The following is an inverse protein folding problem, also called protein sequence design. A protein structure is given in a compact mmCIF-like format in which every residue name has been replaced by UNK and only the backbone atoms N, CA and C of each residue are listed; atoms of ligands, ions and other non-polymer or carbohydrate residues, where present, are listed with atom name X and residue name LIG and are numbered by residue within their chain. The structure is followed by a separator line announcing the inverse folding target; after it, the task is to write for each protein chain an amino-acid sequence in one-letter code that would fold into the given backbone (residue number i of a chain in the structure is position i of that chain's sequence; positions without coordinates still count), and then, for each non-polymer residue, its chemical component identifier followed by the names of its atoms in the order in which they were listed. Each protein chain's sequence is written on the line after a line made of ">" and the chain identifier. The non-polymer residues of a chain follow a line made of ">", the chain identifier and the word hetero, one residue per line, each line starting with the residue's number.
data_IF_925897676302
#
_entry.id   IF_925897676302
#
_cell.length_a   1.000
_cell.length_b   1.000
_cell.length_c   1.000
_cell.angle_alpha   90.00
_cell.angle_beta   90.00
_cell.angle_gamma   90.00
#
_symmetry.space_group_name_H-M   'P 1'
#
loop_
_entity.id
_entity.type
_entity.pdbx_description
1 polymer ?
#
# COMPACT_ATOMS: atom_id res chain seq x y z
N UNK A 1 -11.42 21.55 21.07
CA UNK A 1 -11.03 22.39 19.94
C UNK A 1 -12.13 21.94 18.65
N UNK A 2 -12.71 22.66 17.67
CA UNK A 2 -13.62 22.19 16.57
C UNK A 2 -12.27 21.80 15.74
N UNK A 3 -12.13 20.68 15.09
CA UNK A 3 -11.32 20.54 13.90
C UNK A 3 -11.99 21.07 12.75
N UNK A 4 -11.78 22.18 12.11
CA UNK A 4 -11.62 22.97 10.74
C UNK A 4 -12.19 21.39 9.58
N UNK A 5 -12.91 21.36 8.48
CA UNK A 5 -13.15 20.86 7.66
C UNK A 5 -11.36 20.34 6.88
N UNK A 6 -10.73 21.61 7.00
CA UNK A 6 -9.74 21.58 6.17
C UNK A 6 -8.96 20.27 6.94
N UNK A 7 -8.36 20.30 8.14
CA UNK A 7 -7.61 19.78 9.12
C UNK A 7 -8.07 18.71 8.94
N UNK A 8 -9.48 18.03 8.52
CA UNK A 8 -9.95 16.73 8.56
C UNK A 8 -9.49 16.10 7.44
N UNK A 9 -9.66 16.87 6.39
CA UNK A 9 -8.75 16.77 4.75
C UNK A 9 -6.87 16.46 5.00
N UNK A 10 -6.74 16.70 5.74
CA UNK A 10 -5.00 17.07 5.49
C UNK A 10 -4.70 15.96 6.35
N UNK A 11 -5.01 15.36 7.78
CA UNK A 11 -4.47 14.35 8.41
C UNK A 11 -4.48 12.95 7.04
N UNK A 12 -5.52 12.98 6.29
CA UNK A 12 -6.45 11.80 5.37
C UNK A 12 -5.34 11.69 4.59
N UNK A 13 -4.36 12.82 3.69
CA UNK A 13 -3.55 12.95 2.96
C UNK A 13 -2.42 12.60 3.31
N UNK A 14 -1.63 13.43 4.84
CA UNK A 14 -0.46 12.51 5.67
C UNK A 14 -0.36 11.35 5.76
N UNK A 15 -1.40 10.65 6.08
CA UNK A 15 -1.49 9.19 6.33
C UNK A 15 -1.34 8.66 5.13
N UNK A 16 -2.26 8.56 4.07
CA UNK A 16 -1.84 8.48 2.94
C UNK A 16 -0.59 8.68 2.34
N UNK A 17 -0.08 9.33 2.35
CA UNK A 17 1.45 9.85 1.85
C UNK A 17 2.50 9.01 3.29
N UNK A 18 2.65 8.74 4.02
CA UNK A 18 3.09 8.05 5.09
C UNK A 18 3.19 6.37 4.49
N UNK A 19 1.37 6.14 4.45
CA UNK A 19 1.74 4.55 3.92
C UNK A 19 1.97 4.53 2.26
N UNK A 20 2.20 5.42 1.44
CA UNK A 20 2.53 5.00 0.16
C UNK A 20 4.40 5.04 0.05
N UNK A 21 4.80 5.83 0.94
CA UNK A 21 5.83 5.98 0.89
C UNK A 21 6.63 4.97 1.60
N UNK A 22 6.21 3.83 2.96
CA UNK A 22 6.28 2.66 3.17
C UNK A 22 5.85 1.64 2.51
N UNK A 23 4.91 1.59 1.66
CA UNK A 23 4.65 0.43 0.83
C UNK A 23 5.90 0.61 -0.52
N UNK A 24 6.40 1.99 -0.87
CA UNK A 24 8.08 1.96 -1.79
C UNK A 24 9.01 0.94 -1.21
N UNK A 25 8.94 1.90 0.26
CA UNK A 25 10.69 1.24 1.45
C UNK A 25 10.18 -0.04 1.49
N UNK A 26 8.65 -1.03 1.53
CA UNK A 26 8.90 -2.53 1.51
C UNK A 26 9.12 -2.85 0.64
N UNK A 27 8.60 -2.55 -0.30
CA UNK A 27 9.31 -3.19 -2.42
C UNK A 27 10.98 -3.05 -2.20
N UNK A 28 11.33 -1.91 -1.58
CA UNK A 28 12.93 -1.59 -2.31
C UNK A 28 13.52 -2.50 -0.62
N UNK A 29 12.80 -2.81 0.07
CA UNK A 29 14.10 -3.97 1.54
C UNK A 29 13.54 -4.81 0.98
N UNK A 30 12.40 -5.31 0.85
CA UNK A 30 12.21 -6.44 0.64
C UNK A 30 11.67 -7.31 -0.62
N UNK A 31 11.98 -8.02 -1.75
CA UNK A 31 13.34 -9.13 -1.18
C UNK A 31 14.94 -8.15 -1.66
N UNK A 32 14.65 -6.83 -2.74
CA UNK A 32 16.09 -6.19 -2.63
C UNK A 32 16.93 -6.41 -2.01
N UNK A 33 17.09 -5.25 -0.68
CA UNK A 33 17.97 -4.65 0.10
C UNK A 33 18.81 -5.71 0.91
N UNK A 34 17.21 -6.96 1.23
CA UNK A 34 17.75 -7.98 2.18
C UNK A 34 18.58 -8.92 2.06
N UNK A 35 18.37 -9.45 0.16
CA UNK A 35 19.19 -9.76 -0.68
C UNK A 35 20.54 -9.73 -0.54
N UNK A 36 20.96 -8.30 -0.57
CA UNK A 36 22.31 -7.79 -0.43
C UNK A 36 23.13 -8.02 1.15
N UNK A 37 22.52 -8.33 1.91
CA UNK A 37 22.85 -8.21 3.18
C UNK A 37 24.29 -9.41 2.97
N UNK A 38 24.07 -10.52 2.95
CA UNK A 38 25.08 -11.32 2.80
C UNK A 38 26.31 -11.26 2.17
N UNK A 39 26.50 -9.75 0.51
CA UNK A 39 27.55 -9.38 0.55
C UNK A 39 28.27 -8.28 1.69
N UNK A 40 27.55 -7.95 2.03
CA UNK A 40 27.84 -6.34 3.22
C UNK A 40 29.43 -7.06 4.00
N UNK A 41 30.21 -6.00 4.26
CA UNK A 41 31.13 -6.42 5.02
C UNK A 41 31.11 -5.49 6.52
N UNK A 42 30.56 -4.40 6.33
CA UNK A 42 29.81 -3.69 7.38
C UNK A 42 28.69 -3.11 7.11
N UNK A 43 28.30 -2.67 8.04
CA UNK A 43 26.78 -1.69 8.40
C UNK A 43 25.57 -2.83 8.48
N UNK A 44 25.77 -4.13 9.57
CA UNK A 44 25.43 -5.34 9.34
C UNK A 44 24.15 -4.54 10.66
N UNK A 45 24.31 -3.91 11.27
CA UNK A 45 23.43 -3.21 12.51
C UNK A 45 22.05 -2.16 11.68
N UNK A 46 22.09 -1.41 10.78
CA UNK A 46 21.79 -0.34 9.88
C UNK A 46 20.83 -1.35 9.14
N UNK A 47 21.36 -2.54 8.80
CA UNK A 47 20.78 -2.86 7.42
C UNK A 47 19.42 -3.87 8.22
N UNK A 48 19.81 -4.27 9.08
CA UNK A 48 18.72 -4.88 10.28
C UNK A 48 17.87 -4.17 11.03
N UNK A 49 18.13 -2.81 11.28
CA UNK A 49 17.33 -2.33 11.51
C UNK A 49 16.12 -1.93 10.62
N UNK A 50 16.79 -2.07 9.25
CA UNK A 50 15.64 -1.33 8.20
C UNK A 50 14.74 -2.84 7.94
N UNK A 51 14.98 -4.13 8.12
CA UNK A 51 13.88 -5.28 7.76
C UNK A 51 13.27 -5.00 9.03
N UNK A 52 13.49 -5.41 10.59
CA UNK A 52 12.95 -5.07 11.49
C UNK A 52 11.97 -4.01 11.45
N UNK A 53 12.28 -2.82 10.99
CA UNK A 53 11.27 -1.47 11.17
C UNK A 53 10.38 -1.72 9.64
N UNK A 54 10.35 -2.77 8.73
CA UNK A 54 9.70 -2.65 7.63
C UNK A 54 8.60 -4.01 8.42
N UNK A 55 8.90 -4.63 9.31
CA UNK A 55 8.27 -5.87 9.87
C UNK A 55 7.35 -5.68 10.48
N UNK A 56 7.68 -4.06 11.65
CA UNK A 56 7.32 -3.99 12.53
C UNK A 56 5.94 -2.92 11.81
N UNK A 57 6.17 -2.06 10.68
CA UNK A 57 4.90 -1.26 9.95
C UNK A 57 4.07 -1.82 9.64
N UNK A 58 4.66 -3.65 9.37
CA UNK A 58 3.74 -4.31 8.14
C UNK A 58 2.19 -4.27 8.87
N UNK A 59 1.57 -3.96 10.14
CA UNK A 59 0.53 -4.05 10.20
C UNK A 59 -0.36 -2.35 9.89
N UNK A 60 0.36 -1.68 9.82
CA UNK A 60 0.56 -0.06 9.83
C UNK A 60 -0.28 -0.09 8.43
N UNK A 61 0.45 -0.48 7.43
CA UNK A 61 0.77 0.33 6.11
C UNK A 61 -0.35 0.12 5.34
N UNK A 62 -1.16 -1.69 5.15
CA UNK A 62 -2.14 -2.13 4.26
C UNK A 62 -3.77 -2.04 5.42
N UNK A 63 -3.85 -1.78 6.25
CA UNK A 63 -4.36 -1.97 7.24
C UNK A 63 -5.36 0.06 7.34
N UNK A 64 -3.86 0.63 7.41
CA UNK A 64 -4.22 2.34 7.19
C UNK A 64 -4.70 2.81 6.27
N UNK A 65 -4.00 2.15 4.91
CA UNK A 65 -4.75 2.79 3.37
C UNK A 65 -6.10 2.02 3.59
N UNK A 66 -6.57 0.71 3.62
CA UNK A 66 -7.40 0.09 3.42
C UNK A 66 -8.79 0.87 4.54
N UNK A 67 -8.60 1.55 5.78
CA UNK A 67 -8.98 2.11 6.64
C UNK A 67 -9.76 3.73 5.82
N UNK A 68 -8.60 4.19 5.15
CA UNK A 68 -9.10 5.75 4.45
C UNK A 68 -9.70 5.42 3.50
N UNK A 69 -9.18 4.23 2.71
CA UNK A 69 -10.32 4.32 1.24
C UNK A 69 -11.34 3.95 1.83
N UNK A 70 -11.85 3.09 2.92
CA UNK A 70 -13.09 2.39 2.85
C UNK A 70 -14.30 4.27 3.62
N UNK A 71 -13.44 5.28 4.59
CA UNK A 71 -13.79 6.28 4.93
C UNK A 71 -14.39 6.83 3.75
N UNK A 72 -13.51 7.34 2.82
CA UNK A 72 -13.16 7.96 1.42
C UNK A 72 -14.77 7.71 0.76
N UNK A 73 -15.12 5.97 1.03
CA UNK A 73 -15.65 5.10 0.22
C UNK A 73 -17.52 5.74 0.64
N UNK A 74 -17.28 5.76 2.07
CA UNK A 74 -18.67 5.43 2.49
C UNK A 74 -19.72 6.05 2.14
N UNK A 75 -19.84 7.29 1.77
CA UNK A 75 -20.86 8.26 0.23
C UNK A 75 -21.13 7.68 -0.40
N UNK A 76 -20.05 7.29 -1.28
CA UNK A 76 -20.46 6.25 -2.81
C UNK A 76 -21.19 4.83 -2.38
N UNK A 77 -20.69 4.38 -0.94
CA UNK A 77 -21.75 2.84 -0.47
C UNK A 77 -22.88 3.39 -0.65
N UNK A 78 -23.16 4.10 0.73
CA UNK A 78 -24.33 4.21 1.11
C UNK A 78 -25.41 5.58 0.35
N UNK A 79 -25.05 6.36 -0.39
CA UNK A 79 -25.82 7.34 -0.99
C UNK A 79 -25.79 7.24 -2.50
N UNK A 80 -25.16 6.59 -3.39
CA UNK A 80 -24.84 7.07 -4.20
C UNK A 80 -25.47 5.73 -5.24
N UNK A 81 -26.31 5.92 -6.72
CA UNK A 81 -26.84 5.14 -7.25
C UNK A 81 -26.15 4.45 -8.05
N UNK A 82 -26.11 2.78 -8.11
CA UNK A 82 -25.40 2.00 -8.72
C UNK A 82 -24.71 2.13 -10.21
N UNK A 83 -25.40 3.05 -11.49
CA UNK A 83 -24.88 3.12 -12.60
C UNK A 83 -23.71 4.52 -12.21
N UNK A 84 -24.23 5.43 -11.49
CA UNK A 84 -23.41 6.22 -11.21
C UNK A 84 -21.41 5.63 -10.47
N UNK A 85 -21.99 5.02 -9.60
CA UNK A 85 -20.57 4.14 -9.02
C UNK A 85 -20.07 3.43 -9.91
N UNK A 86 -20.56 2.38 -10.91
CA UNK A 86 -20.06 1.40 -11.40
C UNK A 86 -19.67 2.21 -12.36
N UNK A 87 -19.71 3.20 -13.40
CA UNK A 87 -19.24 4.16 -14.55
C UNK A 87 -18.03 4.76 -14.11
N UNK A 88 -17.71 5.55 -12.66
CA UNK A 88 -16.70 6.25 -12.47
C UNK A 88 -15.73 5.80 -11.85
N UNK A 89 -15.94 4.68 -10.54
CA UNK A 89 -14.81 4.61 -9.45
C UNK A 89 -14.66 2.88 -9.74
N UNK A 90 -15.28 1.74 -9.87
CA UNK A 90 -15.20 0.20 -10.25
C UNK A 90 -14.49 0.35 -11.02
N UNK A 91 -15.18 0.55 -12.44
CA UNK A 91 -14.59 0.41 -13.55
C UNK A 91 -12.89 1.17 -14.02
N UNK A 92 -12.98 2.15 -12.95
CA UNK A 92 -11.52 2.73 -13.10
C UNK A 92 -10.24 1.75 -12.38
N UNK A 93 -10.90 1.65 -11.13
CA UNK A 93 -10.34 1.05 -10.16
C UNK A 93 -9.48 -0.76 -10.78
N UNK A 94 -10.56 -1.22 -11.95
CA UNK A 94 -10.09 -2.07 -12.54
C UNK A 94 -9.55 -2.26 -13.87
N UNK A 95 -10.12 -1.09 -14.65
CA UNK A 95 -8.97 -0.37 -15.45
C UNK A 95 -7.55 -0.12 -15.32
N UNK A 96 -7.26 0.52 -14.24
CA UNK A 96 -5.51 0.81 -13.83
C UNK A 96 -5.31 -0.44 -13.35
N UNK A 97 -5.66 -0.72 -12.74
CA UNK A 97 -5.34 -2.54 -11.86
C UNK A 97 -4.76 -3.34 -13.06
N UNK A 98 -5.40 -3.61 -14.33
CA UNK A 98 -5.55 -3.95 -15.58
C UNK A 98 -4.37 -3.62 -16.51
N UNK A 99 -4.72 -1.93 -16.36
CA UNK A 99 -3.20 -1.64 -17.49
C UNK A 99 -1.73 -1.97 -16.75
N UNK A 100 -2.29 -1.08 -15.40
CA UNK A 100 -0.39 -0.86 -15.21
C UNK A 100 -0.21 -2.44 -14.76
N UNK A 101 -0.74 -3.41 -14.10
CA UNK A 101 -0.25 -4.95 -14.23
C UNK A 101 0.33 -5.22 -15.65
N UNK A 102 -0.20 -4.45 -16.59
CA UNK A 102 0.35 -5.15 -18.23
C UNK A 102 1.40 -4.59 -18.27
N UNK A 103 1.74 -3.04 -18.34
CA UNK A 103 2.46 -2.01 -18.19
C UNK A 103 4.06 -2.68 -16.94
N UNK A 104 3.47 -3.13 -15.65
CA UNK A 104 4.59 -3.41 -15.18
C UNK A 104 5.04 -4.76 -15.44
N UNK A 105 3.71 -5.51 -16.21
CA UNK A 105 5.03 -7.00 -16.73
C UNK A 105 5.79 -6.92 -17.67
N UNK A 106 4.99 -6.16 -18.37
CA UNK A 106 6.35 -5.74 -20.15
C UNK A 106 7.23 -5.21 -19.89
N UNK A 107 7.48 -4.21 -18.56
CA UNK A 107 8.79 -3.35 -18.50
C UNK A 107 9.45 -4.13 -17.47
N UNK A 108 9.22 -4.72 -16.72
CA UNK A 108 10.01 -5.62 -16.15
C UNK A 108 10.40 -6.93 -16.42
N UNK A 109 9.50 -7.44 -17.28
CA UNK A 109 10.47 -8.37 -18.19
C UNK A 109 11.35 -8.04 -19.31
N UNK A 110 11.35 -6.65 -19.78
CA UNK A 110 12.53 -6.11 -20.56
C UNK A 110 13.62 -5.32 -19.57
N UNK A 111 13.40 -5.27 -18.33
CA UNK A 111 14.48 -5.08 -17.65
C UNK A 111 15.20 -5.94 -17.19
N UNK A 112 14.66 -6.76 -16.85
CA UNK A 112 15.04 -8.35 -16.54
C UNK A 112 15.98 -8.75 -17.21
N UNK A 113 15.26 -9.27 -18.95
CA UNK A 113 15.88 -9.74 -19.83
C UNK A 113 17.21 -8.76 -20.69
N UNK A 114 17.11 -7.77 -20.98
CA UNK A 114 17.27 -6.55 -21.47
C UNK A 114 18.45 -6.37 -21.26
N UNK A 115 18.55 -6.02 -19.73
CA UNK A 115 19.22 -4.62 -19.20
C UNK A 115 19.90 -5.51 -17.78
N UNK A 116 19.46 -6.31 -16.98
CA UNK A 116 19.81 -6.80 -15.63
C UNK A 116 20.19 -8.56 -15.54
N UNK A 117 19.59 -8.49 -16.52
CA UNK A 117 19.75 -10.42 -17.21
C UNK A 117 19.29 -10.99 -15.63
N UNK A 118 18.53 -10.42 -14.64
CA UNK A 118 18.15 -11.01 -13.46
C UNK A 118 16.72 -10.41 -12.34
N UNK A 119 16.41 -11.13 -11.75
CA UNK A 119 14.97 -10.32 -11.20
C UNK A 119 15.23 -10.11 -9.92
N UNK A 120 14.87 -9.20 -9.34
CA UNK A 120 14.70 -8.94 -7.81
C UNK A 120 13.92 -9.64 -6.75
N UNK A 121 13.12 -10.38 -7.51
CA UNK A 121 12.09 -10.76 -6.90
C UNK A 121 12.16 -12.24 -7.64
N UNK A 122 12.28 -13.76 -6.38
CA UNK A 122 11.46 -15.00 -7.21
C UNK A 122 10.08 -15.47 -6.62
N UNK A 123 9.32 -14.34 -6.04
CA UNK A 123 8.33 -14.63 -5.99
C UNK A 123 7.27 -14.95 -7.03
N UNK A 124 5.94 -15.61 -6.96
CA UNK A 124 5.16 -15.93 -7.60
C UNK A 124 4.13 -14.56 -7.70
N UNK A 125 4.28 -13.81 -9.26
CA UNK A 125 3.77 -12.39 -9.30
C UNK A 125 3.66 -12.37 -10.66
N UNK A 126 2.33 -12.13 -10.42
CA UNK A 126 1.88 -11.02 -12.49
C UNK A 126 2.71 -10.53 -13.08
N UNK A 127 3.26 -9.80 -12.27
CA UNK A 127 4.83 -8.95 -13.19
C UNK A 127 5.72 -9.63 -13.17
N UNK A 128 6.17 -11.11 -13.10
CA UNK A 128 7.18 -11.74 -13.37
C UNK A 128 6.71 -12.99 -14.42
N UNK A 129 5.66 -13.07 -14.37
CA UNK A 129 4.75 -14.18 -15.65
C UNK A 129 5.53 -14.27 -16.76
N UNK A 130 5.95 -15.33 -16.85
CA UNK A 130 6.24 -16.06 -18.43
C UNK A 130 5.70 -16.33 -19.60
N UNK A 131 4.24 -15.63 -19.43
CA UNK A 131 3.64 -16.15 -20.61
C UNK A 131 2.06 -15.06 -19.92
N UNK A 132 0.95 -14.95 -21.29
CA UNK A 132 0.19 -13.88 -20.98
C UNK A 132 -0.83 -14.54 -20.08
N UNK A 133 -1.04 -15.88 -20.45
CA UNK A 133 -2.02 -16.24 -19.75
C UNK A 133 -1.96 -16.71 -18.54
N UNK A 134 -0.58 -17.15 -18.45
CA UNK A 134 0.30 -17.02 -16.71
C UNK A 134 -0.30 -15.52 -15.68
N UNK A 135 0.20 -14.57 -17.01
CA UNK A 135 -0.37 -13.03 -16.32
C UNK A 135 -1.45 -12.86 -16.34
N UNK A 136 -2.44 -13.30 -16.93
CA UNK A 136 -3.97 -13.09 -16.53
C UNK A 136 -4.13 -14.14 -15.69
N UNK A 137 -3.92 -15.45 -15.19
CA UNK A 137 -4.03 -16.05 -14.08
C UNK A 137 -4.04 -15.65 -12.76
N UNK A 138 -2.36 -15.38 -13.04
CA UNK A 138 -1.91 -14.35 -11.49
C UNK A 138 -3.15 -12.94 -11.26
N UNK A 139 -2.82 -12.59 -12.28
CA UNK A 139 -3.61 -10.87 -12.28
C UNK A 139 -5.06 -11.21 -11.45
N UNK A 140 -5.90 -12.30 -12.16
CA UNK A 140 -7.08 -12.92 -11.48
C UNK A 140 -7.53 -12.81 -10.02
N UNK A 141 -5.99 -14.08 -9.92
CA UNK A 141 -5.43 -14.40 -8.27
C UNK A 141 -5.57 -13.46 -7.19
N UNK A 142 -5.56 -12.05 -8.18
CA UNK A 142 -4.54 -10.97 -7.55
C UNK A 142 -3.43 -11.13 -6.74
N UNK A 143 -2.42 -12.02 -7.52
CA UNK A 143 -1.21 -11.61 -7.33
C UNK A 143 -0.09 -11.31 -7.83
N UNK A 144 -0.68 -10.35 -8.13
CA UNK A 144 0.22 -8.37 -8.39
C UNK A 144 0.52 -7.25 -7.33
N UNK A 145 1.71 -7.01 -7.88
CA UNK A 145 2.18 -5.62 -6.84
C UNK A 145 1.13 -4.56 -6.11
N UNK A 146 0.41 -4.27 -7.28
CA UNK A 146 -0.80 -3.80 -8.05
C UNK A 146 -2.17 -4.36 -7.51
N UNK A 147 -2.43 -5.39 -6.66
CA UNK A 147 -3.22 -5.93 -5.81
C UNK A 147 -4.27 -5.12 -5.10
N UNK A 148 -3.80 -3.83 -4.45
CA UNK A 148 -4.67 -3.24 -3.42
C UNK A 148 -6.17 -2.69 -4.30
N UNK A 149 -5.85 -2.15 -5.58
CA UNK A 149 -6.48 -1.60 -6.64
C UNK A 149 -7.96 -2.84 -7.11
N UNK A 150 -8.02 -3.84 -6.81
CA UNK A 150 -8.26 -5.25 -7.22
C UNK A 150 -9.57 -5.17 -6.02
N UNK A 151 -8.73 -5.31 -4.42
CA UNK A 151 -9.42 -5.47 -3.22
C UNK A 151 -10.25 -4.35 -3.05
N UNK A 152 -9.29 -2.91 -3.36
CA UNK A 152 -10.28 -2.12 -3.27
C UNK A 152 -11.77 -1.79 -4.29
N UNK A 153 -11.21 -2.43 -5.16
CA UNK A 153 -12.97 -2.81 -6.28
C UNK A 153 -13.70 -3.69 -5.59
N UNK A 154 -13.28 -4.90 -5.44
CA UNK A 154 -13.95 -6.31 -4.78
C UNK A 154 -15.03 -5.47 -3.20
N UNK A 155 -14.03 -4.76 -2.46
CA UNK A 155 -14.69 -4.36 -1.08
C UNK A 155 -15.54 -3.47 -1.04
N UNK A 156 -15.57 -2.25 -2.37
CA UNK A 156 -16.46 -1.72 -2.50
C UNK A 156 -17.61 -2.39 -3.06
N UNK A 157 -17.63 -3.41 -4.03
CA UNK A 157 -19.04 -3.66 -4.29
C UNK A 157 -19.37 -4.53 -3.37
N UNK A 158 -18.88 -5.10 -2.24
CA UNK A 158 -19.08 -6.38 -0.93
C UNK A 158 -20.28 -5.54 -0.21
N UNK A 159 -19.37 -4.40 0.51
CA UNK A 159 -19.84 -3.55 1.22
C UNK A 159 -21.17 -2.42 0.68
N UNK A 160 -21.47 -2.08 -0.96
CA UNK A 160 -22.55 -1.93 -1.47
C UNK A 160 -23.62 -2.77 -1.26
N UNK A 161 -23.06 -3.91 -1.74
CA UNK A 161 -24.04 -5.15 -2.08
C UNK A 161 -24.71 -5.58 -0.58
N UNK A 162 -23.89 -5.62 0.17
CA UNK A 162 -24.55 -5.95 1.90
C UNK A 162 -24.54 -4.96 2.63
N UNK A 163 -24.71 -3.98 2.17
CA UNK A 163 -24.64 -2.03 3.35
C UNK A 163 -26.04 -2.60 4.09
N UNK A 164 -26.71 -3.57 3.70
CA UNK A 164 -28.06 -4.05 4.96
C UNK A 164 -27.46 -4.67 5.84
N UNK A 165 -26.81 -5.54 5.96
CA UNK A 165 -26.18 -6.61 5.97
C UNK A 165 -24.55 -6.19 6.77
N UNK A 166 -24.65 -5.18 7.55
CA UNK A 166 -23.33 -4.65 7.63
C UNK A 166 -22.44 -5.58 8.67
N UNK A 167 -22.74 -5.90 9.47
CA UNK A 167 -22.60 -6.80 11.02
C UNK A 167 -22.23 -7.99 10.63
N UNK A 168 -22.97 -8.80 9.76
CA UNK A 168 -22.93 -9.76 9.28
C UNK A 168 -21.54 -9.87 8.43
N UNK A 169 -21.53 -8.85 7.66
CA UNK A 169 -20.17 -8.65 6.59
C UNK A 169 -19.28 -8.36 7.54
N UNK A 170 -19.16 -7.78 8.50
CA UNK A 170 -18.10 -7.71 9.79
C UNK A 170 -17.60 -8.88 9.97
N UNK A 171 -18.71 -9.68 10.51
CA UNK A 171 -18.62 -11.12 11.32
C UNK A 171 -17.63 -11.86 10.21
N UNK A 172 -18.15 -12.09 8.48
CA UNK A 172 -17.22 -12.64 7.72
C UNK A 172 -15.99 -12.15 7.84
N UNK A 173 -15.47 -10.78 7.66
CA UNK A 173 -14.73 -10.05 7.43
C UNK A 173 -13.27 -10.85 8.71
N UNK A 174 -13.83 -11.21 9.80
CA UNK A 174 -13.16 -11.17 11.02
C UNK A 174 -13.39 -12.60 10.36
N UNK A 175 -14.09 -13.52 10.40
CA UNK A 175 -13.65 -15.13 9.71
C UNK A 175 -12.44 -15.14 8.90
N UNK A 176 -12.42 -14.64 7.82
CA UNK A 176 -11.54 -14.07 6.80
C UNK A 176 -10.08 -13.73 7.23
N UNK A 177 -10.38 -12.54 8.14
CA UNK A 177 -8.66 -12.64 8.96
C UNK A 177 -8.28 -13.69 9.14
N UNK A 178 -8.85 -14.61 10.14
CA UNK A 178 -7.96 -15.11 10.81
C UNK A 178 -7.98 -16.87 9.90
N UNK A 179 -8.68 -16.92 8.86
CA UNK A 179 -8.25 -17.62 7.75
C UNK A 179 -7.40 -17.65 7.48
N UNK A 180 -6.96 -15.82 6.64
CA UNK A 180 -5.76 -15.85 6.22
C UNK A 180 -4.47 -16.02 6.84
N UNK A 181 -4.39 -15.28 8.15
CA UNK A 181 -2.93 -15.51 9.04
C UNK A 181 -2.93 -16.83 9.72
N UNK A 182 -3.91 -17.79 9.33
CA UNK A 182 -3.65 -19.42 9.76
C UNK A 182 -3.42 -20.02 8.35
N UNK A 183 -2.89 -18.94 7.43
CA UNK A 183 -2.67 -19.52 5.77
C UNK A 183 -3.83 -20.40 5.34
N UNK A 184 -4.82 -20.75 5.72
CA UNK A 184 -5.69 -21.69 5.47
C UNK A 184 -6.20 -21.22 4.07
N UNK A 185 -6.09 -20.00 3.32
CA UNK A 185 -6.28 -19.19 1.93
C UNK A 185 -4.85 -19.71 1.50
N UNK A 186 -4.95 -19.96 0.43
CA UNK A 186 -4.16 -20.66 -0.43
C UNK A 186 -3.35 -19.37 -1.39
N UNK A 187 -2.16 -18.92 -1.79
CA UNK A 187 -1.53 -17.65 -2.42
C UNK A 187 -1.53 -16.40 -1.44
N UNK A 188 -0.61 -15.58 -1.76
CA UNK A 188 -0.53 -14.58 -0.85
C UNK A 188 -1.27 -13.25 -1.09
N UNK A 189 -2.20 -13.71 -2.44
CA UNK A 189 -3.10 -12.56 -3.52
C UNK A 189 -4.12 -12.92 -2.53
N UNK A 190 -5.08 -14.34 -2.51
CA UNK A 190 -6.40 -14.18 -1.89
C UNK A 190 -6.26 -14.15 0.07
N UNK A 191 -4.94 -14.56 0.02
CA UNK A 191 -4.47 -14.36 1.67
C UNK A 191 -4.79 -13.23 1.85
N UNK A 192 -4.50 -12.17 1.68
CA UNK A 192 -3.77 -10.32 1.55
C UNK A 192 -5.49 -10.03 1.34
N UNK A 193 -6.14 -10.02 0.27
CA UNK A 193 -7.30 -10.22 0.04
C UNK A 193 -8.77 -10.30 1.09
N UNK A 194 -8.08 -11.42 1.76
CA UNK A 194 -8.98 -12.34 3.15
C UNK A 194 -8.86 -10.92 4.53
N UNK A 195 -7.51 -11.10 4.77
CA UNK A 195 -6.65 -10.19 5.91
C UNK A 195 -7.46 -8.76 5.71
N UNK A 196 -6.92 -8.33 4.65
CA UNK A 196 -7.53 -6.68 4.78
C UNK A 196 -9.12 -6.37 5.12
N UNK A 197 -9.85 -6.96 4.70
CA UNK A 197 -11.45 -6.60 4.33
C UNK A 197 -11.69 -5.77 5.26
N UNK A 198 -11.16 -6.72 6.41
CA UNK A 198 -11.82 -5.63 7.74
C UNK A 198 -11.87 -4.48 7.89
N UNK A 199 -10.76 -3.78 7.57
CA UNK A 199 -10.24 -2.42 7.74
C UNK A 199 -10.78 -1.46 7.01
N UNK A 200 -11.19 -2.02 5.83
CA UNK A 200 -12.00 -1.21 5.08
C UNK A 200 -13.41 -1.25 5.01
N UNK A 201 -14.02 -2.17 6.01
CA UNK A 201 -15.35 -2.02 6.34
C UNK A 201 -15.59 -1.05 7.29
N UNK A 202 -14.19 -1.11 8.31
CA UNK A 202 -14.17 -0.40 9.62
C UNK A 202 -13.91 1.15 9.01
N UNK A 203 -13.63 1.54 8.07
CA UNK A 203 -13.33 2.87 7.54
C UNK A 203 -15.07 3.04 6.88
N UNK A 204 -15.81 2.20 5.92
CA UNK A 204 -16.46 2.47 5.23
C UNK A 204 -18.13 2.63 6.46
N UNK A 205 -17.93 2.04 7.40
CA UNK A 205 -19.06 1.87 8.59
C UNK A 205 -19.15 2.77 9.75
N UNK A 206 -17.90 2.52 9.89
CA UNK A 206 -17.52 2.68 11.89
C UNK A 206 -16.61 4.21 11.58
N UNK A 207 -16.20 4.63 10.89
CA UNK A 207 -15.00 5.59 10.39
C UNK A 207 -15.20 6.33 12.20
N UNK A 208 -16.02 7.16 11.92
CA UNK A 208 -16.38 7.68 13.31
C UNK A 208 -16.09 7.48 14.64
N UNK A 209 -16.93 6.42 14.57
CA UNK A 209 -16.04 5.63 16.11
C UNK A 209 -15.09 5.21 16.08
N UNK A 210 -14.07 5.11 15.01
CA UNK A 210 -12.42 4.77 15.11
C UNK A 210 -11.74 6.12 15.02
N UNK A 211 -12.39 7.38 14.46
CA UNK A 211 -11.93 8.74 14.80
C UNK A 211 -11.91 9.05 16.28
N UNK A 212 -13.03 8.74 16.96
CA UNK A 212 -13.02 9.01 18.20
C UNK A 212 -12.40 8.10 19.28
N UNK A 213 -11.89 6.89 18.98
CA UNK A 213 -11.15 6.43 19.64
C UNK A 213 -10.08 6.59 19.21
N UNK A 214 -9.70 7.48 17.72
CA UNK A 214 -8.12 7.67 17.87
C UNK A 214 -7.54 9.30 18.53
N UNK A 215 -8.95 9.57 19.62
CA UNK A 215 -8.70 11.01 20.18
C UNK A 215 -7.56 10.31 21.74
N UNK A 216 -6.55 11.59 21.69
CA UNK A 216 -5.53 11.67 23.25
C UNK A 216 -6.63 11.60 24.61
N UNK A 217 -8.26 11.04 24.99
CA UNK A 217 -8.79 11.18 25.75
C UNK A 217 -8.64 10.26 26.85
N UNK A 218 -9.02 10.32 28.04
CA UNK A 218 -9.14 9.42 29.30
C UNK A 218 -10.27 8.10 29.32
N UNK A 219 -11.14 8.60 28.25
CA UNK A 219 -12.01 7.73 27.53
C UNK A 219 -12.12 6.84 27.09
N UNK A 220 -10.99 6.76 26.11
CA UNK A 220 -10.22 6.18 25.47
C UNK A 220 -8.86 4.80 25.79
N UNK A 221 -8.37 5.45 27.13
CA UNK A 221 -7.33 4.40 27.81
C UNK A 221 -8.07 2.96 28.18
N UNK A 222 -9.10 2.82 28.47
CA UNK A 222 -9.54 1.55 28.41
C UNK A 222 -9.70 0.85 27.43
N UNK A 223 -10.59 0.86 26.18
CA UNK A 223 -10.08 0.46 24.78
C UNK A 223 -8.90 0.00 24.28
N UNK A 224 -8.06 1.36 24.72
CA UNK A 224 -6.75 0.85 23.96
C UNK A 224 -6.05 -0.01 24.78
N UNK A 225 -6.01 -0.17 26.24
CA UNK A 225 -5.56 -1.18 27.22
C UNK A 225 -6.12 -2.68 26.98
N UNK A 226 -7.79 -2.33 26.27
CA UNK A 226 -8.01 -3.88 26.36
C UNK A 226 -7.56 -4.54 24.88
N UNK A 227 -7.47 -3.40 23.92
CA UNK A 227 -7.35 -3.93 22.20
C UNK A 227 -5.15 -4.24 22.75
N UNK A 228 -4.80 -3.69 22.94
CA UNK A 228 -3.15 -3.79 23.75
C UNK A 228 -3.59 -5.25 23.96
N UNK A 229 -3.74 -5.71 25.48
CA UNK A 229 -3.95 -6.85 26.20
C UNK A 229 -4.19 -7.88 25.06
N UNK A 230 -5.38 -7.69 24.50
CA UNK A 230 -5.83 -9.06 23.31
C UNK A 230 -4.56 -9.17 22.70
N UNK A 231 -4.27 -8.35 22.15
CA UNK A 231 -2.99 -8.00 21.19
C UNK A 231 -2.04 -8.84 21.19
N UNK A 232 -1.33 -8.39 22.62
CA UNK A 232 -0.06 -9.04 23.42
C UNK A 232 -0.44 -10.67 23.79
N UNK A 233 -1.77 -11.08 24.20
CA UNK A 233 -2.08 -12.65 23.83
C UNK A 233 -1.82 -13.11 22.63
N UNK A 234 -2.45 -12.73 21.62
CA UNK A 234 -2.48 -13.03 20.23
C UNK A 234 -0.78 -13.10 19.67
N UNK A 235 0.34 -12.59 20.22
CA UNK A 235 1.24 -12.49 20.14
C UNK A 235 2.20 -13.50 20.99
N UNK A 236 1.64 -13.54 21.84
CA UNK A 236 2.15 -14.54 23.09
C UNK A 236 1.84 -16.38 22.04
N UNK A 237 0.61 -16.35 21.68
CA UNK A 237 -0.18 -17.19 20.78
C UNK A 237 0.74 -17.54 19.35
N UNK A 238 1.65 -16.68 18.89
CA UNK A 238 2.21 -17.00 17.56
C UNK A 238 1.29 -16.37 16.59
N UNK A 239 0.64 -15.29 16.86
CA UNK A 239 -0.17 -14.92 15.90
C UNK A 239 0.25 -13.58 15.67
N UNK A 240 1.17 -13.62 14.46
CA UNK A 240 1.79 -12.42 14.17
C UNK A 240 1.60 -11.48 13.33
N UNK A 241 0.35 -11.83 12.68
CA UNK A 241 -0.42 -10.40 11.84
C UNK A 241 -1.69 -10.45 13.24
N UNK A 242 -1.46 -10.08 14.54
CA UNK A 242 -3.27 -10.07 15.00
C UNK A 242 -4.07 -8.66 14.78
N UNK A 243 -5.07 -9.10 14.63
CA UNK A 243 -5.87 -8.05 14.02
C UNK A 243 -6.33 -6.90 15.03
N UNK A 244 -5.83 -7.18 16.33
CA UNK A 244 -6.20 -6.02 17.24
C UNK A 244 -4.84 -5.29 17.21
N UNK A 245 -3.58 -6.11 16.96
CA UNK A 245 -2.74 -4.92 16.90
C UNK A 245 -2.79 -4.08 15.22
N UNK A 246 -3.28 -4.99 14.34
CA UNK A 246 -3.67 -3.65 13.28
C UNK A 246 -4.15 -2.51 13.66
N UNK A 247 -5.64 -3.38 14.51
CA UNK A 247 -6.55 -1.70 14.48
C UNK A 247 -5.93 -1.16 15.42
N UNK A 248 -4.71 -1.11 16.42
CA UNK A 248 -3.45 -0.65 17.13
C UNK A 248 -3.17 0.36 16.23
N UNK A 249 -2.89 -0.12 15.26
CA UNK A 249 -1.88 0.78 14.75
C UNK A 249 -2.45 1.48 13.68
N UNK A 250 -3.94 1.30 13.45
CA UNK A 250 -4.58 2.13 12.50
C UNK A 250 -5.32 3.46 13.48
N UNK A 251 -5.46 3.08 14.42
CA UNK A 251 -5.99 4.06 15.79
C UNK A 251 -4.39 4.94 15.87
N UNK A 252 -3.55 4.58 16.34
CA UNK A 252 -2.27 5.02 16.05
C UNK A 252 -1.37 5.82 15.41
N UNK A 253 -1.73 5.83 14.02
CA UNK A 253 -1.44 6.35 12.82
C UNK A 253 -2.50 7.60 12.51
N UNK A 254 -3.71 7.80 12.68
CA UNK A 254 -4.89 8.58 12.75
C UNK A 254 -4.70 9.70 13.73
N UNK A 255 -3.92 9.08 15.23
CA UNK A 255 -3.96 10.55 16.37
C UNK A 255 -2.12 10.53 15.72
N UNK A 256 -1.80 10.34 15.30
CA UNK A 256 -0.30 10.49 15.07
C UNK A 256 -0.54 11.67 13.93
N UNK A 257 -1.23 11.25 13.00
CA UNK A 257 -1.27 12.15 11.61
C UNK A 257 -2.21 13.31 12.38
N UNK A 258 -2.82 13.54 12.66
CA UNK A 258 -3.93 14.39 13.58
C UNK A 258 -3.07 15.23 14.37
N UNK A 259 -1.92 14.86 14.98
CA UNK A 259 -0.77 15.70 15.76
C UNK A 259 0.22 15.87 15.05
N UNK A 260 0.48 15.66 13.88
CA UNK A 260 1.45 16.18 13.46
C UNK A 260 1.27 17.24 11.90
N UNK A 261 0.06 17.13 12.09
CA UNK A 261 -0.77 18.12 11.36
C UNK A 261 -1.40 19.72 12.06
N UNK A 262 -1.26 19.62 13.59
CA UNK A 262 -1.45 20.46 14.24
C UNK A 262 -0.34 20.74 14.73
N UNK A 263 0.78 20.34 14.81
CA UNK A 263 2.06 21.11 15.42
C UNK A 263 3.02 21.16 14.21
N UNK A 264 3.29 20.56 12.67
CA UNK A 264 4.27 20.71 11.85
C UNK A 264 3.18 20.57 10.44
N UNK A 265 3.82 21.86 9.87
CA UNK A 265 3.69 21.67 8.44
C UNK A 265 3.97 20.44 7.40
N UNK A 266 2.94 19.90 7.65
CA UNK A 266 3.08 18.40 6.73
C UNK A 266 2.74 18.98 5.23
N UNK A 267 3.19 19.59 4.46
CA UNK A 267 2.90 19.96 2.81
C UNK A 267 3.35 19.08 1.87
N UNK A 268 4.51 18.21 2.34
CA UNK A 268 5.12 17.56 1.60
C UNK A 268 4.61 16.43 1.75
N UNK A 269 4.25 15.31 2.67
CA UNK A 269 3.37 14.56 2.70
C UNK A 269 1.93 14.70 2.35
N UNK A 270 1.40 15.57 2.47
CA UNK A 270 -0.07 16.12 2.20
C UNK A 270 0.33 16.34 0.53
N UNK A 271 1.52 16.42 0.01
CA UNK A 271 1.12 16.52 -1.71
C UNK A 271 1.65 14.99 -1.50
N UNK A 272 2.07 14.37 -1.34
CA UNK A 272 2.62 12.76 -1.26
C UNK A 272 1.48 12.15 -1.35
N UNK A 273 0.87 12.43 -0.61
CA UNK A 273 -0.49 11.65 -0.25
C UNK A 273 -1.93 11.94 -1.36
N UNK A 274 -1.93 13.46 -2.21
CA UNK A 274 -2.74 13.75 -3.27
C UNK A 274 -2.16 12.86 -4.33
N UNK A 275 -1.02 12.62 -4.35
CA UNK A 275 -0.19 11.81 -5.54
C UNK A 275 -0.15 10.16 -5.38
N UNK A 276 -0.65 9.84 -4.98
CA UNK A 276 -0.34 8.05 -4.11
C UNK A 276 -0.53 7.40 -5.26
N UNK A 277 -1.32 7.46 -6.39
CA UNK A 277 -1.96 6.62 -7.25
C UNK A 277 -1.18 6.18 -8.09
N UNK A 278 -0.38 7.48 -8.83
CA UNK A 278 0.62 7.30 -9.70
C UNK A 278 2.00 6.76 -9.11
N UNK A 279 2.28 7.08 -7.74
CA UNK A 279 3.56 6.26 -7.12
C UNK A 279 3.64 4.88 -7.08
N UNK A 280 1.79 4.77 -6.45
CA UNK A 280 1.79 3.31 -6.35
C UNK A 280 1.88 2.65 -7.48
N UNK A 281 1.39 2.61 -8.74
CA UNK A 281 1.07 1.81 -9.83
C UNK A 281 2.60 2.32 -10.89
N UNK A 282 3.55 3.30 -10.76
CA UNK A 282 5.11 3.21 -11.12
C UNK A 282 6.06 2.62 -10.49
N UNK A 283 6.11 2.69 -8.89
CA UNK A 283 7.67 2.54 -8.47
C UNK A 283 8.08 1.19 -8.52
N UNK A 284 7.17 -0.47 -8.64
CA UNK A 284 7.73 -1.28 -8.96
C UNK A 284 8.63 -1.44 -9.79
N UNK A 285 8.00 -0.87 -11.04
CA UNK A 285 9.10 -0.44 -12.13
C UNK A 285 10.32 0.04 -12.08
N UNK A 286 10.67 1.03 -11.70
CA UNK A 286 11.60 1.90 -11.18
C UNK A 286 12.47 1.03 -9.89
N UNK A 287 11.52 0.51 -8.53
CA UNK A 287 12.80 -0.35 -8.02
C UNK A 287 13.07 -1.47 -9.00
N UNK A 288 12.48 -1.84 -9.84
CA UNK A 288 13.28 -3.00 -10.88
C UNK A 288 14.34 -2.72 -11.90
N UNK A 289 14.20 -1.54 -12.19
CA UNK A 289 15.09 -0.57 -12.82
C UNK A 289 16.77 -0.66 -12.02
N UNK A 290 15.98 0.63 -11.35
CA UNK A 290 16.91 1.71 -10.39
C UNK A 290 17.97 0.38 -9.33
N UNK A 291 16.91 -0.18 -8.77
CA UNK A 291 17.40 -1.00 -7.40
C UNK A 291 17.98 -2.29 -8.00
N UNK A 292 18.24 -3.13 -8.93
CA UNK A 292 18.85 -4.10 -9.83
C UNK A 292 20.09 -3.42 -10.18
N UNK A 293 20.30 -2.43 -10.70
CA UNK A 293 20.50 -2.09 -11.51
C UNK A 293 21.83 -1.28 -10.64
N UNK A 294 21.67 -0.40 -9.43
CA UNK A 294 22.63 -0.43 -8.50
C UNK A 294 23.14 -1.63 -7.94
N UNK A 295 22.50 -3.14 -7.38
CA UNK A 295 22.83 -3.88 -6.38
C UNK A 295 23.55 -4.78 -7.48
N UNK A 296 23.64 -4.84 -8.85
CA UNK A 296 24.79 -5.38 -9.97
C UNK A 296 25.67 -4.80 -10.10
N UNK A 297 25.70 -3.66 -10.36
CA UNK A 297 26.51 -2.67 -10.37
C UNK A 297 27.67 -2.69 -9.00
N UNK A 298 27.00 -2.76 -7.85
CA UNK A 298 27.73 -2.60 -6.30
C UNK A 298 28.47 -4.06 -6.69
N UNK A 299 28.02 -4.90 -6.93
CA UNK A 299 28.17 -6.61 -6.91
C UNK A 299 29.68 -6.75 -8.44
N UNK A 300 29.52 -6.36 -9.01
CA UNK A 300 30.25 -6.30 -10.40
C UNK A 300 31.65 -5.97 -10.51
N UNK A 301 31.53 -4.71 -9.21
CA UNK A 301 32.27 -4.06 -8.65
C UNK A 301 33.21 -4.42 -7.31
N UNK A 302 32.58 -5.03 -6.59
CA UNK A 302 32.98 -5.35 -5.34
C UNK A 302 32.83 -4.72 -4.17
N UNK A 303 31.95 -3.42 -4.47
CA UNK A 303 31.90 -2.88 -3.64
C UNK A 303 31.91 -2.34 -2.49
N UNK A 304 31.22 -3.68 -2.30
CA UNK A 304 30.80 -4.41 -0.89
C UNK A 304 31.96 -4.96 0.22
N UNK A 305 33.25 -5.22 -0.81
CA UNK A 305 34.14 -5.71 0.17
C UNK A 305 34.82 -4.36 0.80
N UNK A 306 34.36 -3.03 0.47
CA UNK A 306 34.84 -2.10 1.11
C UNK A 306 34.10 -1.49 2.41
N UNK A 307 34.44 -2.04 3.44
CA UNK A 307 33.72 -1.28 4.91
C UNK A 307 32.88 -0.03 4.50
N UNK A 308 33.59 1.03 4.30
CA UNK A 308 32.83 2.10 4.20
C UNK A 308 31.69 2.13 2.99
N UNK A 309 31.62 1.21 1.99
CA UNK A 309 30.88 1.82 0.92
C UNK A 309 29.60 0.47 1.70
N UNK A 310 29.92 -0.12 2.44
CA UNK A 310 28.75 -1.37 2.60
C UNK A 310 28.58 -0.78 3.89
N UNK A 311 28.64 0.21 4.72
CA UNK A 311 28.03 0.59 5.73
C UNK A 311 27.28 1.70 5.38
N UNK A 312 27.54 2.34 4.01
CA UNK A 312 26.96 3.90 3.75
C UNK A 312 25.39 3.07 2.62
N UNK A 313 25.75 1.86 2.24
CA UNK A 313 24.91 1.35 1.56
C UNK A 313 23.62 0.78 2.45
N UNK A 314 24.06 0.29 3.20
CA UNK A 314 23.11 -0.25 5.18
C UNK A 314 22.26 0.59 5.15
N UNK A 315 22.99 1.90 5.38
CA UNK A 315 22.33 3.38 5.77
C UNK A 315 21.66 4.15 5.51
N UNK A 316 21.61 3.93 3.91
CA UNK A 316 21.24 5.16 3.09
C UNK A 316 20.59 4.37 1.59
N UNK A 317 20.90 3.42 1.50
CA UNK A 317 20.43 2.53 -0.03
C UNK A 317 18.72 2.36 0.14
N UNK A 318 18.11 2.28 1.26
CA UNK A 318 16.37 1.75 1.35
C UNK A 318 16.09 3.43 1.19
N UNK A 319 16.44 4.60 1.72
CA UNK A 319 15.83 5.78 1.82
C UNK A 319 15.96 6.32 0.13
N UNK A 320 17.24 6.68 -0.15
CA UNK A 320 17.80 6.65 -1.74
C UNK A 320 16.60 6.47 -2.70
N UNK A 321 16.57 5.12 -2.70
CA UNK A 321 15.94 4.15 -3.54
C UNK A 321 14.38 4.93 -3.34
N UNK A 322 13.90 4.65 -2.58
CA UNK A 322 12.32 5.56 -1.94
C UNK A 322 12.21 6.24 -2.52
N UNK A 323 13.12 7.68 -2.51
CA UNK A 323 13.39 8.92 -2.81
C UNK A 323 13.35 9.20 -4.23
N UNK A 324 14.46 8.22 -4.97
CA UNK A 324 14.45 8.18 -6.72
C UNK A 324 12.75 7.78 -6.95
N UNK A 325 12.53 6.37 -6.77
CA UNK A 325 11.29 6.22 -7.12
C UNK A 325 10.02 6.95 -7.01
N UNK A 326 10.05 7.30 -6.20
CA UNK A 326 8.88 7.94 -5.87
C UNK A 326 8.75 9.81 -6.80
N UNK A 327 9.92 10.56 -6.83
CA UNK A 327 10.56 11.18 -7.35
C UNK A 327 9.82 11.21 -9.17
N UNK A 328 10.48 9.75 -9.66
CA UNK A 328 10.64 9.80 -10.92
C UNK A 328 9.03 9.62 -11.20
N UNK A 329 8.49 8.68 -9.97
CA UNK A 329 6.74 8.13 -10.75
C UNK A 329 6.08 9.19 -10.54
N UNK A 330 6.49 10.23 -9.66
CA UNK A 330 5.91 11.78 -10.03
C UNK A 330 6.23 12.36 -11.25
N UNK A 331 7.20 12.47 -11.32
CA UNK A 331 8.12 13.36 -12.51
C UNK A 331 7.13 12.58 -13.87
N UNK A 332 6.69 11.27 -14.38
CA UNK A 332 6.20 10.77 -14.96
C UNK A 332 5.16 10.88 -15.53
N UNK A 333 4.57 10.76 -14.69
CA UNK A 333 3.16 11.62 -14.28
C UNK A 333 2.91 12.79 -14.59
N UNK A 334 3.84 13.77 -14.56
CA UNK A 334 3.56 14.98 -14.59
C UNK A 334 3.79 15.26 -16.51
N UNK A 335 4.49 14.42 -16.50
CA UNK A 335 4.90 14.43 -18.19
C UNK A 335 3.64 14.14 -18.70
N UNK A 336 3.41 13.05 -18.67
CA UNK A 336 2.26 12.14 -19.26
C UNK A 336 0.73 12.43 -19.20
N UNK A 337 0.59 12.87 -17.74
CA UNK A 337 -1.08 13.31 -17.34
C UNK A 337 -1.27 14.66 -18.19
N UNK A 338 -1.39 15.06 -19.89
CA UNK A 338 -1.52 15.66 -20.64
C UNK A 338 -2.35 14.75 -22.13
N UNK A 339 -3.62 15.55 -22.35
CA UNK A 339 -4.17 14.87 -23.49
C UNK A 339 -4.41 13.69 -23.47
N UNK A 340 -4.25 12.71 -24.47
CA UNK A 340 -4.11 11.26 -24.60
C UNK A 340 -3.58 10.27 -23.40
N UNK A 341 -2.55 10.96 -22.83
CA UNK A 341 -1.35 10.15 -21.39
C UNK A 341 -2.91 10.09 -20.36
N UNK A 342 -3.68 11.12 -20.36
CA UNK A 342 -4.67 10.87 -19.16
C UNK A 342 -4.94 9.72 -19.06
N UNK A 343 -5.23 8.61 -19.89
CA UNK A 343 -5.93 7.77 -20.34
C UNK A 343 -4.94 6.67 -19.36
N UNK A 344 -3.65 7.11 -18.89
CA UNK A 344 -2.96 6.07 -18.09
C UNK A 344 -3.82 6.04 -16.61
N UNK A 345 -3.93 7.04 -16.24
CA UNK A 345 -4.35 7.23 -14.50
C UNK A 345 -5.90 7.22 -14.68
N UNK A 346 -6.69 7.64 -15.65
CA UNK A 346 -8.36 7.86 -15.71
C UNK A 346 -8.71 7.01 -16.65
N UNK A 347 -10.13 6.27 -16.60
CA UNK A 347 -10.33 5.47 -17.65
C UNK A 347 -10.75 6.50 -19.21
N UNK A 348 -10.68 6.21 -20.26
CA UNK A 348 -10.80 7.17 -21.02
C UNK A 348 -12.26 8.44 -21.69
N UNK A 349 -13.39 7.25 -21.05
CA UNK A 349 -14.25 7.71 -21.24
C UNK A 349 -14.63 8.74 -19.59
N UNK A 350 -14.35 8.91 -18.25
CA UNK A 350 -14.29 9.51 -17.44
C UNK A 350 -13.36 11.02 -17.77
N UNK A 351 -12.30 10.73 -18.59
CA UNK A 351 -11.67 12.17 -18.80
C UNK A 351 -12.15 12.79 -19.89
N UNK A 352 -13.38 12.09 -21.06
CA UNK A 352 -13.98 13.03 -21.71
C UNK A 352 -15.22 13.81 -21.26
N UNK A 353 -15.77 13.02 -20.48
CA UNK A 353 -17.14 13.83 -19.29
C UNK A 353 -16.54 14.86 -18.31
N UNK A 354 -15.32 14.45 -17.88
CA UNK A 354 -14.42 16.05 -17.55
C UNK A 354 -14.33 17.24 -18.26
N UNK A 355 -13.94 16.92 -19.53
CA UNK A 355 -13.84 17.98 -20.78
C UNK A 355 -14.88 18.42 -20.97
N UNK A 356 -16.09 17.67 -21.30
CA UNK A 356 -17.50 17.83 -21.88
C UNK A 356 -18.17 18.96 -20.87
N UNK A 357 -17.98 19.02 -19.46
CA UNK A 357 -18.45 19.86 -18.52
C UNK A 357 -17.53 21.17 -18.79
N UNK A 358 -17.03 21.99 -19.54
CA UNK A 358 -16.51 22.86 -19.52
C UNK A 358 -17.10 24.12 -20.42
#
# INVERSE_FOLDING_TARGET
>A
MSQTKSDQILWVDTLKGACILLVVLYHTVLPGFEGTMKYLTAGWIPAEIWIQFNTVLSPLRMPAFFFVSGLLATNGIINRPWKQVFTSRITNLFYLYILWGFIQWWSIIGISTEITGQRISQNLNAAYAGSLFEFLKLTFMAMSTSWYLYGLGLYFLCAKVFRQYKLALVLVAILLNYLAVEKVIPFWGPQSLAQYFLFFLLGAFWSQTMLRLSEWRRENLMPWALLAAVAGIHVIFGLDKSLFLCVLAVLFSIAACRWLNQHFSMRYLNWVGRNTLQIYVIHRIFIEFFGMSAILFAQRHHLFEQAWFSFLWACFYPVAIVGLCSLCSVAIWSLTNRGVGQSLFVFPTLVKRAHGRG
#
